data_IF_118260226451
#
_entry.id   IF_118260226451
#
_cell.length_a   1.000
_cell.length_b   1.000
_cell.length_c   1.000
_cell.angle_alpha   90.00
_cell.angle_beta   90.00
_cell.angle_gamma   90.00
#
_symmetry.space_group_name_H-M   'P 1'
#
loop_
_entity.id
_entity.type
_entity.pdbx_description
1 polymer ?
#
# COMPACT_ATOMS: atom_id res chain seq x y z
N UNK A 1 48.21 46.97 -34.89
CA UNK A 1 47.60 45.59 -34.61
C UNK A 1 46.76 45.89 -34.62
N UNK A 2 45.69 44.71 -35.59
CA UNK A 2 44.64 43.89 -34.88
C UNK A 2 43.80 43.42 -33.73
N UNK A 3 43.24 43.50 -33.09
CA UNK A 3 42.68 42.36 -31.59
C UNK A 3 41.55 42.96 -31.23
N UNK A 4 39.99 42.96 -32.06
CA UNK A 4 39.25 41.97 -31.92
C UNK A 4 38.96 41.99 -29.90
N UNK A 5 37.75 42.47 -30.71
CA UNK A 5 36.36 42.06 -29.03
C UNK A 5 36.06 41.11 -28.85
N UNK A 6 36.02 40.36 -27.77
CA UNK A 6 35.83 38.79 -27.88
C UNK A 6 34.62 39.57 -26.59
N UNK A 7 33.32 39.14 -27.05
CA UNK A 7 32.23 38.97 -26.62
C UNK A 7 31.61 38.21 -25.36
N UNK A 8 30.87 38.14 -24.20
CA UNK A 8 30.08 38.03 -23.44
C UNK A 8 29.46 36.29 -24.04
N UNK A 9 29.57 35.43 -23.97
CA UNK A 9 28.42 34.21 -24.16
C UNK A 9 28.93 32.95 -22.99
N UNK A 10 28.17 33.89 -22.13
CA UNK A 10 27.62 32.70 -20.49
C UNK A 10 26.76 31.84 -21.43
N UNK A 11 26.90 30.46 -21.73
CA UNK A 11 25.73 29.30 -22.50
C UNK A 11 26.14 28.76 -21.16
N UNK A 12 25.68 28.32 -20.01
CA UNK A 12 25.25 27.37 -18.89
C UNK A 12 24.09 26.63 -20.22
N UNK A 13 24.81 25.60 -21.01
CA UNK A 13 23.61 24.62 -21.01
C UNK A 13 23.49 23.71 -19.97
N UNK A 14 22.91 24.34 -19.15
CA UNK A 14 21.59 23.46 -18.31
C UNK A 14 21.57 22.08 -18.40
N UNK A 15 22.09 20.70 -18.45
CA UNK A 15 21.44 19.77 -18.82
C UNK A 15 20.20 19.46 -17.83
N UNK A 16 19.47 20.26 -18.14
CA UNK A 16 17.86 19.69 -17.35
C UNK A 16 18.06 18.48 -17.92
N UNK A 17 17.77 17.18 -16.72
CA UNK A 17 17.15 15.78 -16.90
C UNK A 17 15.96 16.15 -17.77
N UNK A 18 15.98 15.71 -19.22
CA UNK A 18 14.45 15.53 -19.31
C UNK A 18 14.00 14.03 -18.79
N UNK A 19 14.02 14.29 -17.27
CA UNK A 19 13.07 13.19 -15.96
C UNK A 19 11.61 13.60 -16.94
N UNK A 20 11.14 13.37 -18.16
CA UNK A 20 9.91 13.75 -18.83
C UNK A 20 9.92 12.97 -19.96
N UNK A 21 10.24 11.74 -19.35
CA UNK A 21 9.72 10.13 -21.06
C UNK A 21 8.06 10.41 -20.41
N UNK A 22 7.29 11.26 -21.22
CA UNK A 22 5.87 11.11 -21.01
C UNK A 22 5.80 9.49 -22.07
N UNK A 23 5.23 8.81 -20.99
CA UNK A 23 5.10 7.31 -21.84
C UNK A 23 3.57 8.26 -22.62
N UNK A 24 4.01 7.73 -23.39
CA UNK A 24 2.93 7.91 -24.57
C UNK A 24 1.31 7.23 -24.79
N UNK A 25 1.32 6.92 -23.71
CA UNK A 25 -0.27 6.76 -23.22
C UNK A 25 -0.71 7.56 -22.05
N UNK A 26 -1.82 8.49 -22.21
CA UNK A 26 -2.40 9.91 -21.54
C UNK A 26 -2.55 8.74 -20.08
N UNK A 27 -2.66 7.81 -19.39
CA UNK A 27 -2.90 7.64 -18.37
C UNK A 27 -2.63 8.03 -17.16
N UNK A 28 -2.97 9.52 -16.88
CA UNK A 28 -2.52 10.31 -15.92
C UNK A 28 -3.76 10.25 -14.39
N UNK A 29 -3.58 10.92 -13.67
CA UNK A 29 -4.16 10.63 -12.60
C UNK A 29 -6.17 11.15 -12.77
N UNK A 30 -6.09 12.43 -13.87
CA UNK A 30 -7.28 12.33 -14.38
C UNK A 30 -8.32 11.39 -15.42
N UNK A 31 -6.99 10.94 -15.92
CA UNK A 31 -7.29 9.95 -16.67
C UNK A 31 -8.08 8.47 -16.13
N UNK A 32 -7.22 7.98 -14.98
CA UNK A 32 -7.82 6.92 -13.82
C UNK A 32 -8.80 7.33 -13.04
N UNK A 33 -9.07 8.43 -12.69
CA UNK A 33 -10.54 8.70 -12.04
C UNK A 33 -11.31 8.88 -12.74
N UNK A 34 -11.38 8.69 -13.98
CA UNK A 34 -12.48 8.44 -15.17
C UNK A 34 -12.54 7.17 -15.74
N UNK A 35 -11.71 6.45 -15.43
CA UNK A 35 -11.71 5.52 -15.96
C UNK A 35 -11.84 4.13 -14.74
N UNK A 36 -12.60 3.85 -13.82
CA UNK A 36 -12.36 3.47 -12.23
C UNK A 36 -11.92 2.20 -12.54
N UNK A 37 -12.99 1.42 -13.74
CA UNK A 37 -12.53 -0.07 -13.96
C UNK A 37 -11.25 -0.56 -14.13
N UNK A 38 -10.85 0.49 -14.90
CA UNK A 38 -9.13 0.30 -15.09
C UNK A 38 -8.18 0.70 -14.33
N UNK A 39 -8.33 1.46 -13.75
CA UNK A 39 -8.17 1.75 -12.58
C UNK A 39 -7.86 0.97 -11.37
N UNK A 40 -8.86 0.24 -11.36
CA UNK A 40 -8.92 -1.28 -9.98
C UNK A 40 -8.38 -2.11 -10.78
N UNK A 41 -7.97 -2.56 -12.34
CA UNK A 41 -6.88 -3.65 -12.67
C UNK A 41 -5.41 -3.21 -12.24
N UNK A 42 -5.32 -1.56 -12.79
CA UNK A 42 -4.41 -1.51 -12.63
C UNK A 42 -3.16 -1.59 -11.72
N UNK A 43 -4.09 -1.07 -10.24
CA UNK A 43 -3.58 -1.42 -8.97
C UNK A 43 -3.30 -2.90 -8.51
N UNK A 44 -4.54 -3.54 -8.92
CA UNK A 44 -4.26 -5.16 -8.55
C UNK A 44 -3.01 -6.08 -9.29
N UNK A 45 -2.88 -4.92 -10.56
CA UNK A 45 -1.21 -5.37 -11.01
C UNK A 45 -0.30 -4.88 -10.58
N UNK A 46 0.04 -3.54 -9.90
CA UNK A 46 0.84 -3.42 -9.62
C UNK A 46 0.95 -3.63 -8.12
N UNK A 47 0.31 -4.25 -7.45
CA UNK A 47 0.20 -4.59 -6.15
C UNK A 47 1.09 -5.79 -5.71
N UNK A 48 0.88 -7.17 -7.32
CA UNK A 48 1.44 -8.31 -7.17
C UNK A 48 2.65 -8.28 -8.06
N UNK A 49 3.24 -7.14 -8.48
CA UNK A 49 4.54 -7.02 -8.65
C UNK A 49 5.20 -5.72 -8.10
N UNK A 50 6.38 -5.89 -7.11
CA UNK A 50 7.11 -4.84 -7.00
C UNK A 50 8.08 -4.05 -7.62
N UNK A 51 8.14 -4.47 -8.72
CA UNK A 51 8.97 -3.77 -9.42
C UNK A 51 7.78 -2.55 -10.77
N UNK A 52 6.87 -3.32 -10.81
CA UNK A 52 5.55 -2.67 -11.67
C UNK A 52 5.96 -1.52 -10.72
N UNK A 53 5.36 -1.30 -9.32
CA UNK A 53 4.95 -0.70 -8.15
C UNK A 53 5.56 1.11 -8.58
N UNK A 54 6.48 1.21 -9.17
CA UNK A 54 7.92 1.93 -9.41
C UNK A 54 7.72 2.78 -10.71
N UNK A 55 6.82 2.11 -11.24
CA UNK A 55 6.27 2.52 -12.72
C UNK A 55 5.52 3.81 -12.97
N UNK A 56 5.89 4.73 -13.60
CA UNK A 56 4.88 6.27 -14.07
C UNK A 56 3.57 5.88 -13.87
N UNK A 57 2.93 4.95 -14.56
CA UNK A 57 1.36 4.26 -14.98
C UNK A 57 1.21 3.65 -13.44
N UNK A 58 1.77 2.59 -12.26
CA UNK A 58 1.57 2.71 -11.04
C UNK A 58 1.52 3.71 -10.29
N UNK A 59 2.53 4.89 -10.36
CA UNK A 59 2.30 6.08 -9.35
C UNK A 59 0.93 6.81 -9.70
N UNK A 60 0.59 7.01 -10.88
CA UNK A 60 -0.16 7.86 -11.20
C UNK A 60 -1.77 6.90 -10.79
N UNK A 61 -1.89 5.86 -10.98
CA UNK A 61 -3.35 4.68 -10.36
C UNK A 61 -3.05 4.73 -8.91
N UNK A 62 -2.01 4.77 -8.27
CA UNK A 62 -1.75 5.04 -6.59
C UNK A 62 -2.30 6.19 -6.36
N UNK A 63 -2.05 7.43 -7.34
CA UNK A 63 -2.54 8.44 -6.70
C UNK A 63 -4.30 8.86 -6.98
N UNK A 64 -4.44 8.39 -8.39
CA UNK A 64 -5.52 8.24 -7.93
C UNK A 64 -6.75 7.41 -7.15
N UNK A 65 -6.18 6.69 -6.74
CA UNK A 65 -6.64 5.37 -6.19
C UNK A 65 -7.10 5.85 -4.39
N UNK A 66 -5.65 6.42 -3.83
CA UNK A 66 -5.69 7.57 -3.08
C UNK A 66 -6.71 8.29 -2.75
N UNK A 67 -6.94 8.92 -4.06
CA UNK A 67 -8.34 10.15 -3.91
C UNK A 67 -9.68 9.67 -3.75
N UNK A 68 -9.30 8.30 -3.52
CA UNK A 68 -10.84 7.72 -2.74
C UNK A 68 -10.97 6.97 -1.61
N UNK A 69 -9.67 7.27 -0.73
CA UNK A 69 -9.61 6.88 0.60
C UNK A 69 -10.62 7.28 1.71
N UNK A 70 -11.53 6.93 2.01
CA UNK A 70 -12.06 7.26 3.28
C UNK A 70 -13.54 7.61 2.80
N UNK A 71 -14.21 7.28 1.01
CA UNK A 71 -15.40 6.84 0.61
C UNK A 71 -15.41 6.04 0.64
N UNK A 72 -16.91 5.28 0.64
CA UNK A 72 -17.42 3.82 0.67
C UNK A 72 -17.39 3.39 -1.04
N UNK A 73 -16.97 1.99 -0.64
CA UNK A 73 -16.77 1.30 -1.93
C UNK A 73 -17.76 1.07 -2.78
N UNK A 74 -17.65 1.37 -3.91
CA UNK A 74 -19.19 1.23 -5.18
C UNK A 74 -19.47 -0.10 -5.18
N UNK A 75 -21.05 -0.14 -4.71
CA UNK A 75 -21.42 -1.25 -4.40
C UNK A 75 -21.72 -2.62 -5.34
N UNK A 76 -20.92 -2.44 -7.11
CA UNK A 76 -20.26 -2.80 -7.77
C UNK A 76 -19.31 -4.18 -7.44
N UNK A 77 -18.66 -4.09 -6.55
CA UNK A 77 -18.13 -5.39 -6.38
C UNK A 77 -19.05 -6.73 -5.98
N UNK A 78 -19.21 -7.72 -7.12
CA UNK A 78 -20.09 -8.93 -6.15
C UNK A 78 -19.03 -9.15 -4.70
N UNK A 79 -20.58 -8.84 -3.81
CA UNK A 79 -20.08 -9.30 -2.57
C UNK A 79 -20.60 -10.73 -2.47
N UNK A 80 -19.32 -11.60 -3.22
CA UNK A 80 -19.35 -13.00 -3.58
C UNK A 80 -19.06 -13.74 -2.05
N UNK A 81 -19.85 -14.19 -1.21
CA UNK A 81 -19.64 -14.53 -0.15
C UNK A 81 -20.42 -14.02 1.70
N UNK A 82 -21.51 -13.23 1.23
CA UNK A 82 -21.90 -12.39 2.69
C UNK A 82 -22.74 -13.35 3.56
N UNK A 83 -22.12 -14.70 3.77
CA UNK A 83 -23.22 -15.34 4.79
C UNK A 83 -21.86 -15.72 5.74
N UNK A 84 -21.17 -14.95 5.74
CA UNK A 84 -19.40 -15.28 6.65
C UNK A 84 -20.04 -13.82 7.75
N UNK A 85 -20.18 -14.24 9.05
CA UNK A 85 -20.08 -12.93 10.34
C UNK A 85 -19.06 -12.10 9.89
N UNK A 86 -19.23 -11.20 10.63
CA UNK A 86 -18.53 -9.99 10.21
C UNK A 86 -17.41 -10.25 11.10
N UNK A 87 -16.19 -9.50 10.77
CA UNK A 87 -14.65 -10.17 11.70
C UNK A 87 -14.82 -9.28 13.18
N UNK A 88 -14.65 -10.12 13.81
CA UNK A 88 -14.50 -9.10 15.10
C UNK A 88 -13.92 -7.84 14.81
N UNK A 89 -14.23 -6.97 15.63
CA UNK A 89 -13.97 -5.41 15.62
C UNK A 89 -13.23 -5.05 16.84
N UNK A 90 -12.10 -4.47 17.32
CA UNK A 90 -11.33 -4.02 18.31
C UNK A 90 -12.04 -2.86 18.46
N UNK A 91 -11.84 -1.97 20.26
CA UNK A 91 -12.26 -1.10 20.46
C UNK A 91 -12.68 0.43 19.56
N UNK A 92 -11.51 0.31 18.42
CA UNK A 92 -11.99 1.22 17.83
C UNK A 92 -12.87 1.42 16.41
N UNK A 93 -13.40 0.04 16.16
CA UNK A 93 -14.25 0.00 15.41
C UNK A 93 -13.22 -0.82 13.78
N UNK A 94 -12.43 -1.03 13.92
CA UNK A 94 -11.58 -1.69 13.05
C UNK A 94 -11.44 -3.31 13.60
N UNK A 95 -11.67 -3.86 12.40
CA UNK A 95 -11.08 -5.61 11.70
C UNK A 95 -9.93 -5.92 12.98
N UNK A 96 -10.60 -6.97 14.03
CA UNK A 96 -8.93 -7.37 14.63
C UNK A 96 -8.14 -8.10 13.56
N UNK A 97 -7.20 -7.89 13.86
CA UNK A 97 -5.88 -8.08 13.17
C UNK A 97 -5.94 -9.41 13.23
N UNK A 98 -5.58 -10.42 12.20
CA UNK A 98 -5.50 -11.89 12.93
C UNK A 98 -4.06 -12.17 12.73
N UNK A 99 -3.65 -12.86 14.09
CA UNK A 99 -2.28 -13.01 14.28
C UNK A 99 -2.52 -14.74 14.84
N UNK A 100 -3.03 -15.38 13.79
CA UNK A 100 -2.89 -16.83 13.89
C UNK A 100 -1.37 -17.42 13.19
N UNK A 101 -0.70 -17.64 13.35
CA UNK A 101 0.53 -18.26 13.07
C UNK A 101 0.55 -19.05 12.24
N UNK A 102 -0.25 -19.86 11.89
CA UNK A 102 -0.73 -20.87 9.93
C UNK A 102 -1.12 -19.66 9.27
N UNK A 103 -2.18 -18.63 9.47
CA UNK A 103 -1.82 -17.58 7.96
C UNK A 103 -0.82 -16.25 8.37
N UNK A 104 -0.53 -15.89 9.51
CA UNK A 104 0.16 -14.99 9.50
C UNK A 104 1.35 -15.08 10.45
N UNK A 105 1.87 -16.03 10.31
CA UNK A 105 3.35 -16.09 11.32
C UNK A 105 4.29 -14.70 11.84
N UNK A 106 4.63 -14.08 10.77
CA UNK A 106 5.44 -12.59 10.68
C UNK A 106 3.92 -11.72 11.88
N UNK A 107 2.85 -11.76 11.64
CA UNK A 107 2.36 -11.09 12.86
C UNK A 107 2.43 -11.84 13.94
N UNK A 108 2.12 -12.97 14.21
CA UNK A 108 2.04 -14.11 15.29
C UNK A 108 3.33 -13.45 16.19
N UNK A 109 4.78 -13.13 15.29
CA UNK A 109 6.01 -13.57 16.06
C UNK A 109 5.80 -11.77 16.54
N UNK A 110 5.31 -11.00 15.99
CA UNK A 110 5.67 -9.52 16.18
C UNK A 110 4.56 -9.17 17.43
N UNK A 111 3.32 -9.62 17.42
CA UNK A 111 2.59 -10.06 18.50
C UNK A 111 3.63 -10.46 20.13
N UNK A 112 4.50 -11.72 20.03
CA UNK A 112 4.81 -12.29 20.74
C UNK A 112 6.18 -11.35 21.32
N UNK A 113 6.57 -11.18 20.25
CA UNK A 113 7.72 -10.44 20.97
C UNK A 113 7.31 -9.39 21.49
N UNK A 114 6.17 -7.88 21.45
CA UNK A 114 5.64 -7.05 22.01
C UNK A 114 4.84 -7.37 23.02
N UNK A 115 4.28 -8.61 23.35
CA UNK A 115 4.14 -9.62 24.50
C UNK A 115 5.30 -9.50 25.80
N UNK A 116 6.23 -9.78 25.44
CA UNK A 116 7.38 -10.21 26.03
C UNK A 116 8.02 -9.78 26.72
N UNK A 117 8.58 -9.05 25.41
CA UNK A 117 10.06 -8.17 25.64
C UNK A 117 9.48 -6.34 25.80
N UNK A 118 8.38 -6.17 25.66
CA UNK A 118 7.96 -4.65 25.57
C UNK A 118 9.05 -4.14 24.74
N UNK A 119 9.04 -3.76 23.82
CA UNK A 119 10.23 -2.51 22.90
C UNK A 119 9.55 -1.28 22.17
N UNK A 120 9.67 -0.48 21.43
CA UNK A 120 8.97 0.61 20.65
C UNK A 120 8.08 0.36 20.30
N UNK A 121 7.02 0.89 19.95
CA UNK A 121 5.66 0.64 19.48
C UNK A 121 5.02 -0.85 19.85
N UNK A 122 5.62 -1.05 21.38
CA UNK A 122 4.38 -2.39 21.90
C UNK A 122 3.27 -2.19 21.99
N UNK A 123 3.16 -0.84 22.90
CA UNK A 123 1.83 -0.25 23.13
C UNK A 123 0.60 -0.33 21.92
N UNK A 124 1.29 -0.07 20.74
CA UNK A 124 0.01 -0.98 19.60
C UNK A 124 -0.35 -2.61 19.49
N UNK A 125 0.56 -3.12 19.93
CA UNK A 125 0.02 -4.38 19.73
C UNK A 125 -0.30 -5.28 21.05
N UNK A 126 0.07 -4.72 22.30
CA UNK A 126 -0.14 -5.23 23.66
C UNK A 126 -1.53 -5.47 23.94
N UNK A 127 -2.60 -4.24 23.01
CA UNK A 127 -4.48 -4.72 23.37
C UNK A 127 -4.40 -6.14 22.99
N UNK A 128 -3.79 -6.75 21.83
CA UNK A 128 -3.87 -8.21 21.37
C UNK A 128 -3.24 -9.26 22.37
N UNK A 129 -2.43 -9.38 23.09
CA UNK A 129 -1.62 -10.03 23.90
C UNK A 129 -2.17 -11.30 24.27
N UNK A 130 -3.91 -10.96 24.04
CA UNK A 130 -4.94 -12.11 24.62
C UNK A 130 -5.12 -13.04 23.54
N UNK A 131 -4.84 -12.63 22.11
CA UNK A 131 -4.68 -13.75 20.77
C UNK A 131 -3.64 -14.87 20.80
N UNK A 132 -2.41 -14.38 21.84
CA UNK A 132 -1.57 -15.18 21.75
C UNK A 132 -2.12 -16.65 23.15
N UNK A 133 -2.54 -16.45 23.57
CA UNK A 133 -3.41 -17.52 24.39
C UNK A 133 -4.34 -18.57 23.90
N UNK A 134 -5.14 -17.92 22.75
CA UNK A 134 -5.61 -18.92 21.52
C UNK A 134 -5.31 -19.60 20.90
N UNK A 135 -3.98 -19.87 20.67
CA UNK A 135 -2.65 -20.78 20.08
C UNK A 135 -1.61 -21.58 20.90
N UNK A 136 -1.63 -20.31 22.02
CA UNK A 136 -0.79 -21.41 23.20
C UNK A 136 -1.39 -22.90 23.79
N UNK A 137 -2.92 -22.88 23.90
CA UNK A 137 -3.33 -24.32 23.75
C UNK A 137 -3.47 -24.93 22.48
N UNK A 138 -2.16 -25.56 22.43
CA UNK A 138 -1.88 -26.85 20.96
C UNK A 138 -2.16 -28.10 22.25
N UNK A 139 -3.85 -27.88 22.15
CA UNK A 139 -4.51 -29.20 22.75
C UNK A 139 -5.05 -29.67 21.34
N UNK A 140 -4.62 -30.80 21.22
CA UNK A 140 -5.13 -31.79 20.03
C UNK A 140 -6.30 -32.35 20.55
N UNK A 141 -7.64 -30.95 19.66
CA UNK A 141 -8.93 -31.56 19.18
C UNK A 141 -9.29 -32.63 18.36
N UNK A 142 -8.94 -33.68 19.08
CA UNK A 142 -9.62 -35.11 18.46
C UNK A 142 -11.22 -34.79 18.84
N UNK A 143 -11.88 -35.20 17.55
CA UNK A 143 -13.16 -35.37 17.64
C UNK A 143 -13.53 -35.81 16.40
#
# INVERSE_FOLDING_TARGET
MRGAVLVLALVALGTAPVLAQRSRENRDVPWFQAHPQILDETLRRCQRDARLAATWECQNAEAAGASRMGQPLPNTLPRTGQSRPAPPVDNSGLPEPDFNPRSNPAGYQSLKRACTERGPGSDMLTPYCYQLDRYREGGSGGR
#
